data_IF_733285754344
#
_entry.id   IF_733285754344
#
_cell.length_a   1.000
_cell.length_b   1.000
_cell.length_c   1.000
_cell.angle_alpha   90.00
_cell.angle_beta   90.00
_cell.angle_gamma   90.00
#
_symmetry.space_group_name_H-M   'P 1'
#
loop_
_entity.id
_entity.type
_entity.pdbx_description
1 polymer ?
2 non-polymer ?
3 non-polymer ?
4 non-polymer ?
5 water ?
#
# COMPACT_ATOMS: atom_id res chain seq x y z
N UNK A 15 11.71 -11.50 30.18
CA UNK A 15 11.41 -11.61 28.75
C UNK A 15 12.65 -11.53 27.87
N UNK A 16 12.65 -12.26 26.75
CA UNK A 16 13.75 -12.18 25.79
C UNK A 16 13.86 -10.75 25.26
N UNK A 17 15.08 -10.31 24.96
CA UNK A 17 15.33 -8.94 24.56
C UNK A 17 16.10 -8.89 23.24
N UNK A 18 15.89 -7.82 22.48
CA UNK A 18 16.59 -7.60 21.21
C UNK A 18 16.98 -6.14 21.12
N UNK A 19 18.26 -5.87 20.84
CA UNK A 19 18.78 -4.52 20.64
C UNK A 19 18.59 -3.61 21.85
N UNK A 20 18.35 -4.17 23.03
CA UNK A 20 18.23 -3.39 24.25
C UNK A 20 16.80 -3.10 24.68
N UNK A 21 15.80 -3.39 23.86
CA UNK A 21 14.42 -3.18 24.24
C UNK A 21 13.69 -4.51 24.39
N UNK A 22 12.59 -4.46 25.14
CA UNK A 22 11.81 -5.65 25.42
C UNK A 22 11.14 -6.15 24.13
N UNK A 23 11.27 -7.45 23.88
CA UNK A 23 10.59 -8.10 22.77
C UNK A 23 9.98 -9.38 23.34
N UNK A 24 8.80 -9.26 23.95
CA UNK A 24 8.27 -10.20 24.93
C UNK A 24 7.25 -11.15 24.30
N UNK A 25 7.71 -12.27 23.75
CA UNK A 25 6.83 -13.08 22.91
C UNK A 25 6.77 -14.52 23.37
N UNK A 26 7.55 -14.86 24.39
CA UNK A 26 7.69 -16.26 24.76
C UNK A 26 6.51 -16.80 25.54
N UNK A 27 6.48 -18.12 25.77
CA UNK A 27 7.46 -19.13 25.35
C UNK A 27 7.22 -19.74 23.97
N UNK A 28 6.09 -19.42 23.32
CA UNK A 28 5.80 -20.06 22.03
C UNK A 28 6.83 -19.69 20.99
N UNK A 29 7.35 -18.47 21.04
CA UNK A 29 8.24 -17.95 20.00
C UNK A 29 9.62 -17.70 20.60
N UNK A 30 10.63 -18.34 20.02
CA UNK A 30 11.98 -18.31 20.57
C UNK A 30 12.98 -18.09 19.45
N UNK A 31 14.25 -17.97 19.84
CA UNK A 31 15.37 -17.84 18.93
C UNK A 31 15.17 -16.65 17.98
N UNK A 32 15.05 -15.47 18.60
CA UNK A 32 14.71 -14.25 17.89
C UNK A 32 15.91 -13.66 17.14
N UNK A 33 15.62 -13.08 15.97
CA UNK A 33 16.60 -12.38 15.14
C UNK A 33 16.02 -11.04 14.72
N UNK A 34 16.80 -9.98 14.93
CA UNK A 34 16.39 -8.65 14.50
C UNK A 34 16.32 -8.59 12.98
N UNK A 35 15.22 -8.09 12.43
CA UNK A 35 15.07 -7.93 10.99
C UNK A 35 15.18 -6.47 10.57
N UNK A 36 14.52 -5.56 11.29
CA UNK A 36 14.63 -4.15 10.97
C UNK A 36 13.67 -3.32 11.79
N UNK A 37 13.71 -2.02 11.52
CA UNK A 37 12.79 -1.04 12.09
C UNK A 37 11.70 -0.77 11.05
N UNK A 38 10.46 -1.07 11.42
CA UNK A 38 9.34 -0.82 10.54
C UNK A 38 8.64 0.49 10.85
N UNK A 39 7.55 0.72 10.12
CA UNK A 39 6.70 1.88 10.39
C UNK A 39 6.07 1.80 11.77
N UNK A 40 6.01 0.61 12.38
CA UNK A 40 5.40 0.48 13.69
C UNK A 40 6.40 0.29 14.83
N UNK A 41 7.63 -0.11 14.53
CA UNK A 41 8.59 -0.44 15.57
C UNK A 41 9.50 -1.56 15.11
N UNK A 42 9.96 -2.36 16.07
CA UNK A 42 10.94 -3.39 15.76
C UNK A 42 10.29 -4.60 15.12
N UNK A 43 10.94 -5.16 14.10
CA UNK A 43 10.50 -6.39 13.46
C UNK A 43 11.59 -7.43 13.61
N UNK A 44 11.19 -8.63 14.07
CA UNK A 44 12.12 -9.72 14.29
C UNK A 44 11.56 -10.99 13.65
N UNK A 45 12.45 -11.93 13.36
CA UNK A 45 11.99 -13.29 13.10
C UNK A 45 12.13 -14.10 14.37
N UNK A 46 11.37 -15.19 14.41
CA UNK A 46 11.33 -16.01 15.61
C UNK A 46 10.92 -17.41 15.21
N UNK A 47 11.26 -18.36 16.05
CA UNK A 47 10.86 -19.74 15.82
C UNK A 47 9.54 -20.02 16.55
N UNK A 48 8.54 -20.47 15.79
CA UNK A 48 7.23 -20.81 16.31
C UNK A 48 7.26 -22.27 16.76
N UNK A 49 7.39 -22.48 18.08
CA UNK A 49 7.53 -23.83 18.60
C UNK A 49 6.29 -24.69 18.42
N UNK A 50 5.14 -24.09 18.10
CA UNK A 50 3.93 -24.87 17.86
C UNK A 50 3.85 -25.32 16.41
N UNK A 51 3.94 -24.37 15.49
CA UNK A 51 3.86 -24.72 14.07
C UNK A 51 5.20 -25.16 13.51
N UNK A 52 6.28 -25.06 14.30
CA UNK A 52 7.59 -25.60 13.93
C UNK A 52 8.15 -24.89 12.70
N UNK A 53 7.94 -23.58 12.63
CA UNK A 53 8.41 -22.79 11.50
C UNK A 53 8.84 -21.43 12.02
N UNK A 54 9.71 -20.76 11.28
CA UNK A 54 10.09 -19.40 11.65
C UNK A 54 9.09 -18.42 11.08
N UNK A 55 8.75 -17.41 11.90
CA UNK A 55 7.71 -16.42 11.60
C UNK A 55 8.31 -15.03 11.76
N UNK A 56 7.54 -14.04 11.28
CA UNK A 56 7.84 -12.63 11.53
C UNK A 56 6.99 -12.14 12.68
N UNK A 57 7.57 -11.29 13.52
CA UNK A 57 6.86 -10.66 14.63
C UNK A 57 7.14 -9.17 14.66
N UNK A 58 6.09 -8.36 14.67
CA UNK A 58 6.17 -6.90 14.71
C UNK A 58 5.73 -6.42 16.08
N UNK A 59 6.59 -5.68 16.77
CA UNK A 59 6.25 -5.05 18.04
C UNK A 59 5.69 -3.65 17.80
N UNK A 60 4.51 -3.39 18.37
CA UNK A 60 3.79 -2.14 18.21
C UNK A 60 3.56 -1.55 19.60
N UNK A 61 3.86 -0.25 19.77
CA UNK A 61 3.68 0.44 21.05
C UNK A 61 2.92 1.74 20.82
N UNK A 62 1.60 1.65 20.64
CA UNK A 62 0.82 2.80 20.13
C UNK A 62 0.02 3.59 21.16
N UNK A 63 0.03 3.19 22.42
CA UNK A 63 -1.09 3.54 23.30
C UNK A 63 -1.02 4.95 23.86
N UNK A 64 0.11 5.63 23.71
CA UNK A 64 0.23 6.99 24.19
C UNK A 64 -0.35 8.02 23.22
N UNK A 65 -0.59 7.63 21.97
CA UNK A 65 -0.92 8.59 20.93
C UNK A 65 -2.15 8.12 20.17
N UNK A 66 -3.12 9.01 20.04
CA UNK A 66 -4.39 8.63 19.44
C UNK A 66 -4.21 8.22 17.98
N UNK A 67 -3.34 8.92 17.25
CA UNK A 67 -3.14 8.58 15.84
C UNK A 67 -2.46 7.23 15.67
N UNK A 68 -1.53 6.88 16.57
CA UNK A 68 -0.93 5.56 16.52
C UNK A 68 -1.97 4.51 16.84
N UNK A 69 -2.80 4.76 17.85
CA UNK A 69 -3.87 3.84 18.15
C UNK A 69 -4.78 3.67 16.95
N UNK A 70 -5.08 4.77 16.26
CA UNK A 70 -5.94 4.70 15.08
C UNK A 70 -5.37 3.75 14.03
N UNK A 71 -4.11 3.96 13.67
CA UNK A 71 -3.51 3.21 12.59
C UNK A 71 -3.39 1.73 12.97
N UNK A 72 -3.07 1.47 14.25
CA UNK A 72 -2.96 0.10 14.74
C UNK A 72 -4.31 -0.60 14.69
N UNK A 73 -5.35 0.08 15.16
CA UNK A 73 -6.68 -0.52 15.10
C UNK A 73 -7.09 -0.78 13.66
N UNK A 74 -6.86 0.19 12.75
CA UNK A 74 -7.13 -0.01 11.33
C UNK A 74 -6.48 -1.28 10.79
N UNK A 75 -5.17 -1.40 10.98
CA UNK A 75 -4.41 -2.54 10.48
C UNK A 75 -4.99 -3.84 11.01
N UNK A 76 -5.20 -3.91 12.33
CA UNK A 76 -5.69 -5.16 12.92
C UNK A 76 -7.08 -5.49 12.43
N UNK A 77 -8.00 -4.52 12.48
CA UNK A 77 -9.37 -4.79 12.07
C UNK A 77 -9.43 -5.27 10.62
N UNK A 78 -8.71 -4.59 9.74
CA UNK A 78 -8.79 -4.97 8.33
C UNK A 78 -8.13 -6.33 8.11
N UNK A 79 -6.91 -6.51 8.62
CA UNK A 79 -6.21 -7.76 8.32
C UNK A 79 -6.91 -8.97 8.92
N UNK A 80 -7.61 -8.78 10.04
CA UNK A 80 -8.34 -9.90 10.63
C UNK A 80 -9.56 -10.29 9.83
N UNK A 81 -10.18 -9.33 9.12
CA UNK A 81 -11.35 -9.68 8.32
C UNK A 81 -10.96 -10.20 6.96
N UNK A 82 -9.89 -9.69 6.38
CA UNK A 82 -9.48 -10.14 5.06
C UNK A 82 -8.86 -11.53 5.12
N UNK A 83 -9.08 -12.29 4.06
CA UNK A 83 -8.42 -13.59 3.89
C UNK A 83 -8.16 -13.75 2.40
N UNK A 84 -6.91 -13.61 1.99
CA UNK A 84 -6.57 -13.61 0.57
C UNK A 84 -5.10 -13.97 0.42
N UNK A 85 -4.80 -14.79 -0.60
CA UNK A 85 -3.44 -15.27 -0.84
C UNK A 85 -2.43 -14.14 -1.03
N UNK A 86 -2.86 -12.99 -1.58
CA UNK A 86 -1.97 -11.89 -1.88
C UNK A 86 -2.10 -10.76 -0.88
N UNK A 87 -2.57 -11.05 0.33
CA UNK A 87 -2.65 -10.09 1.40
C UNK A 87 -2.09 -10.77 2.63
N UNK A 88 -1.18 -10.10 3.34
CA UNK A 88 -0.55 -10.75 4.49
C UNK A 88 -1.62 -11.01 5.55
N UNK A 89 -1.56 -12.17 6.14
CA UNK A 89 -2.49 -12.46 7.21
C UNK A 89 -1.90 -12.15 8.57
N UNK A 90 -2.74 -12.20 9.58
CA UNK A 90 -2.27 -12.18 10.96
C UNK A 90 -2.47 -13.59 11.51
N UNK A 91 -1.38 -14.24 11.89
CA UNK A 91 -1.43 -15.59 12.43
C UNK A 91 -1.71 -15.63 13.92
N UNK A 92 -1.28 -14.59 14.62
CA UNK A 92 -1.37 -14.56 16.08
C UNK A 92 -1.16 -13.12 16.51
N UNK A 93 -1.65 -12.79 17.70
CA UNK A 93 -1.40 -11.49 18.31
C UNK A 93 -1.11 -11.73 19.77
N UNK A 94 0.02 -11.21 20.22
CA UNK A 94 0.48 -11.38 21.60
C UNK A 94 0.31 -10.06 22.34
N UNK A 95 -0.34 -10.11 23.51
CA UNK A 95 -0.39 -8.96 24.39
C UNK A 95 -0.75 -9.44 25.78
N UNK A 96 -0.60 -8.54 26.75
CA UNK A 96 -0.91 -8.85 28.15
C UNK A 96 -2.38 -9.27 28.31
N UNK A 97 -2.69 -10.00 29.39
CA UNK A 97 -4.06 -10.48 29.56
C UNK A 97 -5.06 -9.40 29.95
N UNK A 98 -4.60 -8.24 30.38
CA UNK A 98 -5.50 -7.19 30.86
C UNK A 98 -5.14 -5.89 30.20
N UNK A 99 -6.12 -5.00 30.06
CA UNK A 99 -5.83 -3.71 29.47
C UNK A 99 -4.80 -2.95 30.30
N UNK A 100 -4.91 -3.03 31.65
CA UNK A 100 -3.96 -2.37 32.54
C UNK A 100 -2.53 -2.77 32.23
N UNK A 101 -2.29 -4.05 31.99
CA UNK A 101 -0.95 -4.53 31.78
C UNK A 101 -0.51 -4.43 30.33
N UNK A 102 -1.41 -4.07 29.43
CA UNK A 102 -1.09 -4.08 28.00
C UNK A 102 -0.33 -2.81 27.63
N UNK A 103 0.95 -2.95 27.30
CA UNK A 103 1.78 -1.84 26.85
C UNK A 103 2.21 -1.99 25.40
N UNK A 104 2.42 -3.21 24.96
CA UNK A 104 2.82 -3.51 23.59
C UNK A 104 1.88 -4.56 23.02
N UNK A 105 1.86 -4.64 21.69
CA UNK A 105 1.12 -5.65 20.96
C UNK A 105 2.08 -6.22 19.92
N UNK A 106 2.17 -7.54 19.84
CA UNK A 106 3.01 -8.18 18.84
C UNK A 106 2.11 -8.87 17.82
N UNK A 107 2.33 -8.55 16.55
CA UNK A 107 1.59 -9.16 15.45
C UNK A 107 2.48 -10.21 14.81
N UNK A 108 2.01 -11.46 14.78
CA UNK A 108 2.78 -12.57 14.21
C UNK A 108 2.24 -12.83 12.81
N UNK A 109 3.15 -12.93 11.83
CA UNK A 109 2.80 -13.08 10.43
C UNK A 109 3.76 -14.08 9.78
N UNK A 110 3.34 -14.62 8.63
CA UNK A 110 4.23 -15.44 7.82
C UNK A 110 5.55 -14.71 7.62
N UNK A 111 6.65 -15.46 7.72
CA UNK A 111 7.97 -14.88 7.46
C UNK A 111 8.17 -14.78 5.96
N UNK A 112 8.47 -13.58 5.47
CA UNK A 112 8.68 -13.38 4.05
C UNK A 112 10.15 -13.04 3.78
N UNK A 113 10.72 -13.61 2.72
CA UNK A 113 12.15 -13.47 2.49
C UNK A 113 12.56 -12.01 2.33
N UNK A 114 11.75 -11.21 1.63
CA UNK A 114 12.17 -9.85 1.27
C UNK A 114 10.92 -9.02 0.97
N UNK A 115 11.12 -7.79 0.49
CA UNK A 115 10.01 -6.99 -0.02
C UNK A 115 10.48 -6.36 -1.32
N UNK A 116 9.54 -5.77 -2.06
CA UNK A 116 9.90 -5.32 -3.40
C UNK A 116 10.84 -4.12 -3.34
N UNK A 117 10.81 -3.34 -2.26
CA UNK A 117 11.77 -2.24 -2.12
C UNK A 117 13.19 -2.78 -2.05
N UNK A 118 13.44 -3.75 -1.17
CA UNK A 118 14.76 -4.35 -1.03
C UNK A 118 15.18 -5.07 -2.30
N UNK A 119 14.23 -5.75 -2.93
CA UNK A 119 14.58 -6.50 -4.13
C UNK A 119 14.99 -5.55 -5.25
N UNK A 120 14.27 -4.44 -5.42
CA UNK A 120 14.60 -3.51 -6.50
C UNK A 120 15.92 -2.78 -6.26
N UNK A 121 16.40 -2.72 -5.01
CA UNK A 121 17.70 -2.10 -4.77
C UNK A 121 18.84 -2.85 -5.44
N UNK A 122 18.73 -4.17 -5.59
CA UNK A 122 19.86 -4.92 -6.13
C UNK A 122 19.55 -5.91 -7.24
N UNK A 123 18.29 -6.17 -7.56
CA UNK A 123 17.96 -7.22 -8.51
C UNK A 123 17.23 -6.64 -9.71
N UNK A 124 17.69 -6.99 -10.90
CA UNK A 124 16.95 -6.74 -12.11
C UNK A 124 15.86 -7.80 -12.24
N UNK A 125 14.62 -7.39 -12.54
CA UNK A 125 13.52 -8.33 -12.72
C UNK A 125 13.41 -8.75 -14.18
N UNK A 126 13.20 -10.06 -14.41
CA UNK A 126 12.84 -10.51 -15.76
C UNK A 126 11.44 -10.02 -16.09
N UNK A 127 11.11 -9.93 -17.39
CA UNK A 127 9.73 -9.59 -17.74
C UNK A 127 8.76 -10.58 -17.09
N UNK A 128 9.16 -11.86 -17.00
CA UNK A 128 8.26 -12.84 -16.39
C UNK A 128 7.99 -12.51 -14.93
N UNK A 129 9.02 -12.07 -14.19
CA UNK A 129 8.81 -11.67 -12.81
C UNK A 129 7.96 -10.41 -12.71
N UNK A 130 8.19 -9.43 -13.60
CA UNK A 130 7.36 -8.22 -13.55
C UNK A 130 5.90 -8.59 -13.74
N UNK A 131 5.63 -9.42 -14.74
CA UNK A 131 4.28 -9.84 -15.05
C UNK A 131 3.64 -10.54 -13.86
N UNK A 132 4.38 -11.48 -13.26
CA UNK A 132 3.88 -12.23 -12.12
C UNK A 132 3.63 -11.35 -10.91
N UNK A 133 4.59 -10.46 -10.59
CA UNK A 133 4.39 -9.53 -9.48
C UNK A 133 3.17 -8.65 -9.73
N UNK A 134 3.08 -8.05 -10.92
CA UNK A 134 1.95 -7.15 -11.18
C UNK A 134 0.62 -7.90 -11.09
N UNK A 135 0.57 -9.12 -11.62
CA UNK A 135 -0.65 -9.91 -11.52
C UNK A 135 -1.05 -10.08 -10.05
N UNK A 136 -0.07 -10.42 -9.20
CA UNK A 136 -0.42 -10.68 -7.80
C UNK A 136 -0.84 -9.40 -7.07
N UNK A 137 -0.20 -8.29 -7.41
CA UNK A 137 -0.60 -7.02 -6.79
C UNK A 137 -2.05 -6.71 -7.12
N UNK A 138 -2.38 -6.79 -8.40
CA UNK A 138 -3.75 -6.48 -8.84
C UNK A 138 -4.75 -7.51 -8.32
N UNK A 139 -4.33 -8.76 -8.20
CA UNK A 139 -5.23 -9.78 -7.64
C UNK A 139 -5.57 -9.44 -6.21
N UNK A 140 -4.56 -9.11 -5.40
CA UNK A 140 -4.83 -8.67 -4.04
C UNK A 140 -5.65 -7.39 -4.00
N UNK A 141 -5.30 -6.43 -4.87
CA UNK A 141 -6.02 -5.17 -4.88
C UNK A 141 -7.48 -5.37 -5.28
N UNK A 142 -7.77 -6.32 -6.18
CA UNK A 142 -9.15 -6.56 -6.55
C UNK A 142 -9.97 -6.91 -5.31
N UNK A 143 -9.42 -7.77 -4.46
CA UNK A 143 -10.08 -8.16 -3.22
C UNK A 143 -10.27 -6.96 -2.28
N UNK A 144 -9.20 -6.18 -2.07
CA UNK A 144 -9.28 -5.00 -1.22
C UNK A 144 -10.39 -4.07 -1.70
N UNK A 145 -10.35 -3.72 -2.99
CA UNK A 145 -11.37 -2.81 -3.54
C UNK A 145 -12.76 -3.41 -3.50
N UNK A 146 -12.89 -4.74 -3.69
CA UNK A 146 -14.20 -5.35 -3.59
C UNK A 146 -14.77 -5.26 -2.18
N UNK A 147 -13.92 -5.03 -1.19
CA UNK A 147 -14.36 -4.81 0.18
C UNK A 147 -14.70 -3.35 0.43
N UNK A 148 -14.67 -2.52 -0.60
CA UNK A 148 -14.91 -1.08 -0.49
C UNK A 148 -13.80 -0.38 0.30
N UNK A 149 -12.60 -0.94 0.28
CA UNK A 149 -11.47 -0.44 1.03
C UNK A 149 -10.43 0.07 0.05
N UNK A 150 -9.80 1.18 0.40
CA UNK A 150 -8.65 1.76 -0.28
C UNK A 150 -7.41 1.51 0.56
N UNK A 151 -6.33 1.02 -0.06
CA UNK A 151 -5.11 0.79 0.72
C UNK A 151 -4.44 2.12 1.05
N UNK A 152 -4.28 2.99 0.05
CA UNK A 152 -3.82 4.36 0.16
C UNK A 152 -2.34 4.50 0.53
N UNK A 153 -1.57 3.41 0.55
CA UNK A 153 -0.11 3.58 0.69
C UNK A 153 0.62 2.47 -0.01
N UNK A 154 0.17 2.12 -1.22
CA UNK A 154 0.87 1.09 -2.00
C UNK A 154 2.21 1.63 -2.48
N UNK A 155 3.26 0.83 -2.29
CA UNK A 155 4.63 1.17 -2.64
C UNK A 155 5.47 -0.10 -2.48
N UNK A 156 6.67 -0.14 -3.06
CA UNK A 156 7.44 -1.40 -3.04
C UNK A 156 7.64 -1.98 -1.62
N UNK A 157 7.87 -1.13 -0.62
CA UNK A 157 8.17 -1.68 0.71
C UNK A 157 6.94 -2.28 1.38
N UNK A 158 5.73 -2.06 0.84
CA UNK A 158 4.52 -2.67 1.36
C UNK A 158 4.10 -3.89 0.56
N UNK A 159 5.02 -4.45 -0.23
CA UNK A 159 4.80 -5.66 -1.01
C UNK A 159 5.83 -6.68 -0.56
N UNK A 160 5.40 -7.63 0.25
CA UNK A 160 6.30 -8.66 0.75
C UNK A 160 6.39 -9.83 -0.24
N UNK A 161 7.54 -10.50 -0.26
CA UNK A 161 7.81 -11.61 -1.16
C UNK A 161 8.48 -12.72 -0.37
N UNK A 162 8.04 -13.96 -0.55
CA UNK A 162 8.72 -15.10 0.06
C UNK A 162 9.72 -15.69 -0.94
N UNK A 163 10.32 -16.84 -0.59
CA UNK A 163 11.44 -17.34 -1.38
C UNK A 163 11.02 -17.85 -2.74
N UNK A 164 9.72 -18.05 -2.95
CA UNK A 164 9.20 -18.56 -4.21
C UNK A 164 8.46 -17.45 -4.91
N UNK A 165 8.68 -16.22 -4.46
CA UNK A 165 8.13 -14.95 -5.14
C UNK A 165 6.64 -14.88 -5.02
N UNK A 166 6.05 -15.53 -4.02
CA UNK A 166 4.65 -15.23 -3.72
C UNK A 166 4.62 -13.86 -3.05
N UNK A 167 3.68 -13.03 -3.47
CA UNK A 167 3.67 -11.62 -3.11
C UNK A 167 2.47 -11.35 -2.20
N UNK A 168 2.68 -10.61 -1.12
CA UNK A 168 1.59 -10.27 -0.21
C UNK A 168 1.61 -8.78 0.12
N UNK A 169 0.45 -8.12 -0.05
CA UNK A 169 0.31 -6.71 0.29
C UNK A 169 0.22 -6.59 1.80
N UNK A 170 0.92 -5.61 2.37
CA UNK A 170 0.90 -5.42 3.81
C UNK A 170 0.67 -3.95 4.12
N UNK A 171 0.58 -3.66 5.43
CA UNK A 171 0.39 -2.35 6.03
C UNK A 171 -0.88 -1.63 5.60
N UNK A 172 -1.96 -1.88 6.32
CA UNK A 172 -3.24 -1.24 6.09
C UNK A 172 -3.51 -0.11 7.07
N UNK A 173 -2.45 0.41 7.70
CA UNK A 173 -2.63 1.47 8.68
C UNK A 173 -3.19 2.78 8.13
N UNK A 174 -3.04 3.04 6.83
CA UNK A 174 -3.56 4.25 6.22
C UNK A 174 -4.80 3.98 5.39
N UNK A 175 -5.36 2.78 5.46
CA UNK A 175 -6.49 2.42 4.62
C UNK A 175 -7.75 3.14 5.07
N UNK A 176 -8.70 3.29 4.15
CA UNK A 176 -9.98 3.89 4.43
C UNK A 176 -11.07 3.19 3.63
N UNK A 177 -12.31 3.32 4.10
CA UNK A 177 -13.46 2.95 3.29
C UNK A 177 -13.64 3.98 2.17
N UNK A 178 -13.86 3.51 0.95
CA UNK A 178 -14.01 4.43 -0.19
C UNK A 178 -15.16 5.39 0.06
N UNK A 179 -14.99 6.64 -0.36
CA UNK A 179 -16.01 7.67 -0.16
C UNK A 179 -15.98 8.63 -1.34
N UNK A 180 -16.38 8.17 -2.54
CA UNK A 180 -16.25 9.03 -3.73
C UNK A 180 -17.08 10.30 -3.67
N UNK A 181 -18.23 10.26 -3.00
CA UNK A 181 -19.06 11.46 -2.96
C UNK A 181 -18.42 12.58 -2.16
N UNK A 182 -17.43 12.29 -1.32
CA UNK A 182 -16.77 13.32 -0.54
C UNK A 182 -15.29 13.46 -0.90
N UNK A 183 -14.92 13.15 -2.15
CA UNK A 183 -13.52 13.16 -2.54
C UNK A 183 -12.98 14.56 -2.84
N UNK A 184 -13.82 15.53 -3.14
CA UNK A 184 -13.30 16.80 -3.66
C UNK A 184 -12.80 17.68 -2.54
N UNK A 185 -11.70 18.38 -2.83
CA UNK A 185 -11.13 19.34 -1.90
C UNK A 185 -10.40 20.41 -2.69
N UNK A 186 -9.75 21.31 -1.98
CA UNK A 186 -9.02 22.40 -2.59
C UNK A 186 -7.61 22.05 -3.00
N UNK A 187 -6.92 23.07 -3.50
CA UNK A 187 -5.62 22.93 -4.12
C UNK A 187 -4.53 22.91 -3.04
N UNK A 188 -3.62 21.95 -3.14
CA UNK A 188 -2.44 21.87 -2.29
C UNK A 188 -2.78 21.59 -0.83
N UNK A 189 -3.84 20.82 -0.59
CA UNK A 189 -4.07 20.22 0.71
C UNK A 189 -3.63 18.76 0.61
N UNK A 190 -4.11 17.92 1.52
CA UNK A 190 -4.09 16.48 1.32
C UNK A 190 -2.71 15.85 1.29
N UNK A 191 -2.55 14.85 2.15
CA UNK A 191 -1.29 14.16 2.39
C UNK A 191 -1.68 12.68 2.39
N UNK A 192 -1.83 12.13 1.18
CA UNK A 192 -2.25 10.76 0.97
C UNK A 192 -1.08 10.02 0.34
N UNK A 193 -0.89 8.76 0.73
CA UNK A 193 0.17 7.90 0.21
C UNK A 193 1.56 8.44 0.48
N UNK A 194 2.57 7.73 -0.03
CA UNK A 194 3.96 8.13 0.12
C UNK A 194 4.34 8.88 -1.15
N UNK A 195 5.07 9.99 -0.96
CA UNK A 195 5.11 11.04 -1.99
C UNK A 195 5.26 10.48 -3.41
N UNK A 196 6.24 9.60 -3.63
CA UNK A 196 6.54 9.16 -5.00
C UNK A 196 5.39 8.40 -5.63
N UNK A 197 4.44 7.92 -4.84
CA UNK A 197 3.38 7.03 -5.31
C UNK A 197 2.03 7.74 -5.29
N UNK A 198 2.06 9.06 -5.13
CA UNK A 198 0.88 9.88 -4.93
C UNK A 198 0.33 10.35 -6.29
N UNK A 199 -0.97 10.14 -6.52
CA UNK A 199 -1.60 10.48 -7.78
C UNK A 199 -1.66 12.00 -7.96
N UNK A 200 -1.63 12.50 -9.20
CA UNK A 200 -1.57 13.95 -9.40
C UNK A 200 -2.73 14.68 -8.75
N UNK A 201 -3.93 14.07 -8.74
CA UNK A 201 -5.09 14.78 -8.20
C UNK A 201 -4.99 15.01 -6.69
N UNK A 202 -4.16 14.27 -5.96
CA UNK A 202 -4.00 14.54 -4.54
C UNK A 202 -3.53 15.98 -4.32
N UNK A 203 -2.62 16.45 -5.17
CA UNK A 203 -2.12 17.81 -5.09
C UNK A 203 -3.06 18.86 -5.69
N UNK A 204 -4.10 18.43 -6.40
CA UNK A 204 -4.98 19.34 -7.10
C UNK A 204 -6.34 19.49 -6.43
N UNK A 205 -7.06 18.37 -6.21
CA UNK A 205 -8.45 18.51 -5.77
C UNK A 205 -9.03 17.24 -5.15
N UNK A 206 -8.21 16.30 -4.70
CA UNK A 206 -8.71 15.01 -4.23
C UNK A 206 -8.21 14.69 -2.84
N UNK A 207 -9.11 14.17 -2.00
CA UNK A 207 -8.74 13.64 -0.69
C UNK A 207 -8.26 12.19 -0.74
N UNK A 208 -8.23 11.58 -1.93
CA UNK A 208 -7.78 10.19 -2.03
C UNK A 208 -8.78 9.22 -1.45
N UNK A 209 -10.07 9.48 -1.67
CA UNK A 209 -11.14 8.62 -1.19
C UNK A 209 -11.75 7.77 -2.29
N UNK A 210 -11.07 7.61 -3.43
CA UNK A 210 -11.60 6.74 -4.47
C UNK A 210 -10.55 5.73 -4.89
N UNK A 211 -11.02 4.65 -5.50
CA UNK A 211 -10.16 3.51 -5.81
C UNK A 211 -9.07 3.88 -6.80
N UNK A 212 -9.31 4.90 -7.63
CA UNK A 212 -8.29 5.28 -8.60
C UNK A 212 -6.99 5.71 -7.93
N UNK A 213 -7.02 6.08 -6.65
CA UNK A 213 -5.78 6.48 -5.98
C UNK A 213 -4.80 5.30 -5.91
N UNK A 214 -5.33 4.09 -5.71
CA UNK A 214 -4.48 2.92 -5.58
C UNK A 214 -3.93 2.50 -6.93
N UNK A 215 -4.74 2.64 -7.99
CA UNK A 215 -4.27 2.23 -9.31
C UNK A 215 -3.08 3.09 -9.72
N UNK A 216 -3.12 4.39 -9.41
CA UNK A 216 -1.97 5.24 -9.70
C UNK A 216 -0.71 4.67 -9.06
N UNK A 217 -0.80 4.34 -7.76
CA UNK A 217 0.35 3.79 -7.06
C UNK A 217 0.86 2.52 -7.74
N UNK A 218 -0.05 1.62 -8.15
CA UNK A 218 0.37 0.39 -8.83
C UNK A 218 1.09 0.72 -10.14
N UNK A 219 0.59 1.72 -10.88
CA UNK A 219 1.30 2.15 -12.07
C UNK A 219 2.71 2.62 -11.76
N UNK A 220 2.86 3.41 -10.70
CA UNK A 220 4.21 3.82 -10.28
C UNK A 220 5.08 2.62 -9.95
N UNK A 221 4.48 1.62 -9.31
CA UNK A 221 5.25 0.41 -8.97
C UNK A 221 5.65 -0.35 -10.22
N UNK A 222 4.75 -0.44 -11.19
CA UNK A 222 5.10 -1.11 -12.46
C UNK A 222 6.25 -0.41 -13.15
N UNK A 223 6.19 0.92 -13.22
CA UNK A 223 7.29 1.66 -13.83
C UNK A 223 8.61 1.37 -13.13
N UNK A 224 8.58 1.31 -11.80
CA UNK A 224 9.78 1.09 -11.01
C UNK A 224 10.32 -0.32 -11.19
N UNK A 225 9.42 -1.29 -11.39
CA UNK A 225 9.87 -2.64 -11.72
C UNK A 225 10.58 -2.71 -13.08
N UNK A 226 10.18 -1.85 -14.02
CA UNK A 226 10.77 -1.90 -15.35
C UNK A 226 12.18 -1.34 -15.39
N UNK A 227 12.54 -0.46 -14.45
CA UNK A 227 13.84 0.21 -14.53
C UNK A 227 14.62 0.25 -13.23
N UNK A 228 14.05 -0.24 -12.11
CA UNK A 228 14.66 -0.21 -10.79
C UNK A 228 14.89 1.21 -10.26
N UNK A 229 14.17 2.19 -10.80
CA UNK A 229 14.23 3.57 -10.37
C UNK A 229 12.81 4.09 -10.20
N UNK A 230 12.51 4.88 -9.16
CA UNK A 230 11.16 5.45 -9.10
C UNK A 230 10.92 6.38 -10.28
N UNK A 231 9.73 6.28 -10.87
CA UNK A 231 9.46 7.04 -12.09
C UNK A 231 9.26 8.52 -11.78
N UNK A 232 8.68 8.86 -10.62
CA UNK A 232 8.37 10.23 -10.24
C UNK A 232 9.01 10.58 -8.90
N UNK A 233 10.34 10.78 -8.86
CA UNK A 233 11.05 10.94 -7.58
C UNK A 233 11.02 12.37 -7.06
N UNK A 234 9.82 12.86 -6.74
CA UNK A 234 9.67 14.21 -6.21
C UNK A 234 10.50 14.42 -4.96
N UNK A 235 11.25 15.53 -4.91
CA UNK A 235 12.19 15.74 -3.82
C UNK A 235 11.50 16.30 -2.59
N UNK A 236 10.24 16.69 -2.73
CA UNK A 236 9.42 17.23 -1.66
C UNK A 236 8.00 17.32 -2.20
N UNK A 237 7.06 17.67 -1.32
CA UNK A 237 5.63 17.58 -1.64
C UNK A 237 5.30 18.32 -2.93
N UNK A 238 5.83 19.52 -3.08
CA UNK A 238 5.47 20.35 -4.22
C UNK A 238 6.13 19.87 -5.50
N UNK A 239 7.31 19.27 -5.39
CA UNK A 239 8.03 18.76 -6.55
C UNK A 239 7.29 17.61 -7.25
N UNK A 240 6.39 16.91 -6.54
CA UNK A 240 5.88 15.65 -7.06
C UNK A 240 5.08 15.85 -8.33
N UNK A 241 4.26 16.91 -8.36
CA UNK A 241 3.48 17.19 -9.56
C UNK A 241 4.39 17.58 -10.73
N UNK A 242 5.52 18.28 -10.47
CA UNK A 242 6.48 18.61 -11.53
C UNK A 242 6.94 17.35 -12.24
N UNK A 243 7.27 16.32 -11.47
CA UNK A 243 7.77 15.09 -12.07
C UNK A 243 6.69 14.41 -12.89
N UNK A 244 5.46 14.36 -12.37
CA UNK A 244 4.39 13.67 -13.09
C UNK A 244 4.12 14.36 -14.42
N UNK A 245 3.96 15.67 -14.38
CA UNK A 245 3.70 16.42 -15.61
C UNK A 245 4.89 16.40 -16.56
N UNK A 246 6.12 16.34 -16.05
CA UNK A 246 7.26 16.29 -16.94
C UNK A 246 7.28 15.04 -17.82
N UNK A 247 6.58 13.99 -17.42
CA UNK A 247 6.49 12.78 -18.22
C UNK A 247 5.16 12.68 -18.95
N UNK A 248 4.03 12.90 -18.25
CA UNK A 248 2.76 12.80 -18.93
C UNK A 248 2.53 13.95 -19.90
N UNK A 249 3.22 15.07 -19.71
CA UNK A 249 2.97 16.28 -20.47
C UNK A 249 1.73 17.00 -19.97
N UNK A 250 1.41 18.10 -20.66
CA UNK A 250 0.29 18.95 -20.25
C UNK A 250 -1.05 18.23 -20.36
N UNK A 251 -1.91 18.37 -19.35
CA UNK A 251 -3.26 17.80 -19.47
C UNK A 251 -4.06 18.45 -20.60
N UNK A 252 -4.92 17.64 -21.19
CA UNK A 252 -5.80 18.09 -22.27
C UNK A 252 -6.83 19.07 -21.73
N UNK A 253 -7.47 19.82 -22.65
CA UNK A 253 -8.55 20.72 -22.23
C UNK A 253 -9.68 19.94 -21.58
N UNK A 254 -10.00 18.76 -22.11
CA UNK A 254 -11.05 17.95 -21.53
C UNK A 254 -10.71 17.55 -20.11
N UNK A 255 -9.45 17.18 -19.87
CA UNK A 255 -9.08 16.77 -18.53
C UNK A 255 -9.06 17.96 -17.58
N UNK A 256 -8.64 19.13 -18.07
CA UNK A 256 -8.72 20.33 -17.23
C UNK A 256 -10.16 20.70 -16.95
N UNK A 257 -11.06 20.53 -17.95
CA UNK A 257 -12.45 20.91 -17.73
C UNK A 257 -13.10 20.04 -16.65
N UNK A 258 -12.51 18.88 -16.35
CA UNK A 258 -13.00 18.04 -15.26
C UNK A 258 -12.60 18.54 -13.88
N UNK A 259 -11.66 19.48 -13.79
CA UNK A 259 -11.24 20.06 -12.53
C UNK A 259 -12.00 21.36 -12.36
N UNK A 260 -13.05 21.37 -11.53
CA UNK A 260 -13.80 22.63 -11.42
C UNK A 260 -13.07 23.64 -10.52
N UNK A 261 -12.28 23.19 -9.57
CA UNK A 261 -11.64 24.10 -8.64
C UNK A 261 -10.68 25.04 -9.39
N UNK A 262 -10.90 26.35 -9.23
CA UNK A 262 -10.19 27.34 -10.04
C UNK A 262 -8.72 27.46 -9.67
N UNK A 263 -8.40 27.36 -8.38
CA UNK A 263 -7.00 27.44 -7.99
C UNK A 263 -6.21 26.29 -8.60
N UNK A 264 -6.76 25.08 -8.56
CA UNK A 264 -6.08 23.94 -9.18
C UNK A 264 -6.00 24.10 -10.69
N UNK A 265 -7.13 24.41 -11.32
CA UNK A 265 -7.13 24.52 -12.78
C UNK A 265 -6.20 25.63 -13.26
N UNK A 266 -6.23 26.79 -12.61
CA UNK A 266 -5.39 27.90 -13.06
C UNK A 266 -3.92 27.64 -12.82
N UNK A 267 -3.58 26.88 -11.78
CA UNK A 267 -2.19 26.46 -11.63
C UNK A 267 -1.73 25.70 -12.86
N UNK A 268 -2.52 24.73 -13.29
CA UNK A 268 -2.13 23.96 -14.47
C UNK A 268 -2.08 24.85 -15.72
N UNK A 269 -3.05 25.78 -15.85
CA UNK A 269 -3.07 26.66 -17.01
C UNK A 269 -1.87 27.59 -17.04
N UNK A 270 -1.25 27.83 -15.88
CA UNK A 270 -0.13 28.76 -15.80
C UNK A 270 1.17 28.14 -16.27
N UNK A 271 1.22 26.83 -16.47
CA UNK A 271 2.46 26.15 -16.79
C UNK A 271 2.72 26.23 -18.29
N UNK A 272 3.98 26.29 -18.69
CA UNK A 272 4.29 26.19 -20.13
C UNK A 272 3.89 24.81 -20.62
N UNK A 273 3.66 24.71 -21.92
CA UNK A 273 3.33 23.42 -22.50
C UNK A 273 4.47 22.44 -22.32
N UNK A 274 4.12 21.20 -21.97
CA UNK A 274 5.07 20.09 -21.85
C UNK A 274 4.57 18.95 -22.71
N UNK A 275 5.45 18.41 -23.55
CA UNK A 275 5.10 17.23 -24.34
C UNK A 275 5.19 15.96 -23.50
N UNK A 276 4.34 15.00 -23.86
CA UNK A 276 4.42 13.66 -23.29
C UNK A 276 5.74 12.99 -23.68
N UNK A 277 6.37 12.33 -22.72
CA UNK A 277 7.54 11.49 -22.98
C UNK A 277 7.04 10.08 -23.28
N UNK A 278 7.31 9.54 -24.46
CA UNK A 278 6.80 8.20 -24.80
C UNK A 278 7.36 7.16 -23.86
N UNK A 279 6.50 6.25 -23.42
CA UNK A 279 6.94 5.23 -22.47
C UNK A 279 8.08 4.41 -23.05
N UNK A 280 8.06 4.16 -24.36
CA UNK A 280 9.07 3.27 -24.91
C UNK A 280 10.42 3.97 -25.06
N UNK A 281 10.47 5.29 -24.93
CA UNK A 281 11.75 5.96 -24.82
C UNK A 281 12.28 5.91 -23.39
N UNK A 282 11.39 5.98 -22.40
CA UNK A 282 11.81 5.79 -21.01
C UNK A 282 12.19 4.36 -20.72
N UNK A 283 11.51 3.40 -21.36
CA UNK A 283 11.70 1.98 -21.07
C UNK A 283 11.91 1.22 -22.38
N UNK A 284 13.08 1.37 -22.99
CA UNK A 284 13.26 0.81 -24.36
C UNK A 284 13.29 -0.71 -24.41
N UNK A 285 13.45 -1.41 -23.28
CA UNK A 285 13.52 -2.86 -23.26
C UNK A 285 12.22 -3.48 -22.75
N UNK A 286 11.24 -2.65 -22.39
CA UNK A 286 10.01 -3.16 -21.79
C UNK A 286 9.11 -3.79 -22.84
N UNK A 287 8.36 -4.81 -22.39
CA UNK A 287 7.32 -5.43 -23.17
C UNK A 287 6.29 -4.38 -23.58
N UNK A 288 5.93 -4.37 -24.87
CA UNK A 288 5.03 -3.32 -25.33
C UNK A 288 3.66 -3.43 -24.67
N UNK A 289 3.20 -4.64 -24.36
CA UNK A 289 1.92 -4.78 -23.64
C UNK A 289 2.01 -4.23 -22.23
N UNK A 290 3.14 -4.45 -21.54
CA UNK A 290 3.32 -3.82 -20.24
C UNK A 290 3.23 -2.30 -20.32
N UNK A 291 3.79 -1.70 -21.38
CA UNK A 291 3.77 -0.24 -21.47
C UNK A 291 2.37 0.28 -21.77
N UNK A 292 1.57 -0.50 -22.50
CA UNK A 292 0.18 -0.09 -22.75
C UNK A 292 -0.61 -0.10 -21.46
N UNK A 293 -0.42 -1.12 -20.64
CA UNK A 293 -1.08 -1.18 -19.35
C UNK A 293 -0.57 -0.06 -18.43
N UNK A 294 0.75 0.16 -18.41
CA UNK A 294 1.35 1.25 -17.64
C UNK A 294 0.68 2.57 -17.97
N UNK A 295 0.50 2.84 -19.28
CA UNK A 295 -0.12 4.09 -19.72
C UNK A 295 -1.53 4.24 -19.15
N UNK A 296 -2.30 3.15 -19.12
CA UNK A 296 -3.67 3.19 -18.63
C UNK A 296 -3.74 3.35 -17.12
N UNK A 297 -2.75 2.86 -16.38
CA UNK A 297 -2.74 3.08 -14.93
C UNK A 297 -2.24 4.48 -14.60
N UNK A 298 -1.27 4.99 -15.35
CA UNK A 298 -0.74 6.33 -15.15
C UNK A 298 -1.43 7.35 -16.04
N UNK A 299 -2.75 7.29 -16.02
CA UNK A 299 -3.58 8.24 -16.75
C UNK A 299 -3.89 9.40 -15.82
N UNK A 300 -3.72 10.63 -16.33
CA UNK A 300 -3.87 11.82 -15.50
C UNK A 300 -5.28 11.95 -14.89
N UNK A 301 -6.30 11.82 -15.72
CA UNK A 301 -7.69 11.98 -15.28
C UNK A 301 -8.13 10.74 -14.52
N UNK A 302 -8.42 10.84 -13.21
CA UNK A 302 -8.75 9.63 -12.45
C UNK A 302 -10.01 8.95 -12.94
N UNK A 303 -10.91 9.67 -13.60
CA UNK A 303 -12.11 9.03 -14.15
C UNK A 303 -11.82 8.19 -15.39
N UNK A 304 -10.75 8.47 -16.11
CA UNK A 304 -10.36 7.68 -17.28
C UNK A 304 -9.36 6.59 -16.93
N UNK A 305 -8.81 6.63 -15.72
CA UNK A 305 -7.82 5.67 -15.26
C UNK A 305 -8.43 4.27 -15.18
N UNK A 306 -7.65 3.29 -15.63
CA UNK A 306 -8.13 1.90 -15.61
C UNK A 306 -8.45 1.46 -14.18
N UNK A 307 -9.48 0.64 -14.04
CA UNK A 307 -9.84 0.03 -12.76
C UNK A 307 -9.22 -1.34 -12.61
N UNK A 308 -9.23 -1.84 -11.36
CA UNK A 308 -8.43 -3.04 -11.09
C UNK A 308 -8.90 -4.22 -11.93
N UNK A 309 -10.23 -4.40 -12.12
CA UNK A 309 -10.66 -5.59 -12.86
C UNK A 309 -10.34 -5.47 -14.35
N UNK A 310 -10.31 -4.25 -14.89
CA UNK A 310 -9.87 -4.06 -16.27
C UNK A 310 -8.39 -4.33 -16.41
N UNK A 311 -7.62 -3.92 -15.40
CA UNK A 311 -6.18 -4.16 -15.46
C UNK A 311 -5.88 -5.66 -15.46
N UNK A 312 -6.61 -6.44 -14.65
CA UNK A 312 -6.39 -7.88 -14.63
C UNK A 312 -6.67 -8.50 -15.99
N UNK A 313 -7.62 -7.94 -16.74
CA UNK A 313 -8.01 -8.48 -18.05
C UNK A 313 -7.15 -7.92 -19.18
N UNK A 314 -6.16 -7.11 -18.88
CA UNK A 314 -5.32 -6.54 -19.92
C UNK A 314 -4.45 -7.63 -20.58
N UNK A 315 -4.20 -7.54 -21.89
CA UNK A 315 -3.40 -8.58 -22.57
C UNK A 315 -2.05 -8.86 -21.93
N UNK A 316 -1.43 -7.88 -21.27
CA UNK A 316 -0.12 -8.17 -20.66
C UNK A 316 -0.22 -9.32 -19.66
N UNK A 317 -1.37 -9.44 -19.00
CA UNK A 317 -1.56 -10.42 -17.93
C UNK A 317 -2.29 -11.66 -18.40
N UNK A 318 -2.34 -11.90 -19.72
CA UNK A 318 -3.20 -12.96 -20.26
C UNK A 318 -2.80 -14.34 -19.75
N UNK A 319 -1.51 -14.55 -19.47
CA UNK A 319 -1.10 -15.88 -19.04
C UNK A 319 -1.68 -16.23 -17.67
N UNK A 320 -1.98 -15.23 -16.83
CA UNK A 320 -2.49 -15.45 -15.49
C UNK A 320 -3.99 -15.19 -15.32
N UNK A 321 -4.58 -14.34 -16.16
CA UNK A 321 -5.95 -13.88 -15.93
C UNK A 321 -6.95 -15.02 -15.85
N UNK A 322 -7.71 -15.03 -14.75
CA UNK A 322 -8.74 -16.02 -14.52
C UNK A 322 -9.67 -15.45 -13.46
N UNK A 323 -10.75 -14.77 -13.86
CA UNK A 323 -11.60 -14.09 -12.88
C UNK A 323 -12.18 -15.03 -11.82
N UNK A 324 -12.45 -16.29 -12.17
CA UNK A 324 -12.95 -17.24 -11.18
C UNK A 324 -11.91 -17.58 -10.13
N UNK A 325 -10.63 -17.25 -10.37
CA UNK A 325 -9.57 -17.51 -9.41
C UNK A 325 -9.04 -16.20 -8.86
N UNK A 326 -9.84 -15.14 -8.93
CA UNK A 326 -9.48 -13.80 -8.46
C UNK A 326 -10.61 -13.38 -7.52
N UNK A 327 -10.59 -13.89 -6.29
CA UNK A 327 -11.78 -13.80 -5.43
C UNK A 327 -12.03 -12.41 -4.89
N UNK A 328 -13.28 -12.19 -4.49
CA UNK A 328 -13.68 -10.93 -3.88
C UNK A 328 -14.10 -11.19 -2.43
N UNK A 329 -14.25 -10.10 -1.70
CA UNK A 329 -14.55 -10.19 -0.28
C UNK A 329 -16.01 -10.59 -0.07
N UNK A 330 -16.24 -11.42 0.94
CA UNK A 330 -17.60 -11.82 1.29
C UNK A 330 -18.35 -10.64 1.87
N UNK A 331 -17.65 -9.82 2.65
CA UNK A 331 -18.21 -8.84 3.58
C UNK A 331 -17.44 -7.54 3.45
N UNK A 332 -17.85 -6.68 2.52
CA UNK A 332 -17.29 -5.32 2.43
C UNK A 332 -17.46 -4.52 3.71
N UNK A 333 -16.55 -3.59 3.94
CA UNK A 333 -16.68 -2.63 5.03
C UNK A 333 -17.64 -1.53 4.59
N UNK A 334 -18.73 -1.34 5.33
CA UNK A 334 -19.80 -0.47 4.86
C UNK A 334 -19.48 1.01 5.05
N UNK A 335 -18.93 1.38 6.20
CA UNK A 335 -18.63 2.78 6.48
C UNK A 335 -17.35 2.89 7.32
N UNK A 341 -11.65 10.76 16.15
CA UNK A 341 -12.51 11.30 17.19
C UNK A 341 -12.37 10.57 18.53
N UNK A 342 -12.16 9.25 18.47
CA UNK A 342 -12.13 8.46 19.69
C UNK A 342 -10.86 8.74 20.48
N UNK A 343 -10.94 8.96 21.79
CA UNK A 343 -9.72 9.11 22.57
C UNK A 343 -8.95 7.80 22.60
N UNK A 344 -7.64 7.93 22.84
CA UNK A 344 -6.78 6.75 22.83
C UNK A 344 -7.27 5.70 23.83
N UNK A 345 -7.96 6.12 24.90
CA UNK A 345 -8.43 5.15 25.88
C UNK A 345 -9.47 4.22 25.26
N UNK A 346 -10.43 4.79 24.52
CA UNK A 346 -11.40 3.94 23.84
C UNK A 346 -10.72 3.10 22.77
N UNK A 347 -9.72 3.65 22.11
CA UNK A 347 -9.00 2.91 21.07
C UNK A 347 -8.21 1.75 21.67
N UNK A 348 -7.58 1.99 22.82
CA UNK A 348 -6.87 0.90 23.50
C UNK A 348 -7.84 -0.22 23.84
N UNK A 349 -9.02 0.15 24.32
CA UNK A 349 -10.04 -0.84 24.65
C UNK A 349 -10.50 -1.56 23.40
N UNK A 350 -10.65 -0.83 22.28
CA UNK A 350 -11.00 -1.47 21.02
C UNK A 350 -9.90 -2.40 20.52
N UNK A 351 -8.64 -1.98 20.60
CA UNK A 351 -7.53 -2.87 20.26
C UNK A 351 -7.53 -4.09 21.17
N UNK A 352 -7.76 -3.89 22.46
CA UNK A 352 -7.79 -5.03 23.38
C UNK A 352 -8.90 -6.01 22.98
N UNK A 353 -10.10 -5.48 22.69
CA UNK A 353 -11.19 -6.34 22.26
C UNK A 353 -10.90 -7.02 20.92
N UNK A 354 -10.30 -6.29 19.98
CA UNK A 354 -10.07 -6.84 18.66
C UNK A 354 -9.05 -7.98 18.69
N UNK A 355 -8.20 -8.01 19.71
CA UNK A 355 -7.12 -8.99 19.79
C UNK A 355 -7.45 -10.14 20.73
N UNK A 356 -8.66 -10.16 21.31
CA UNK A 356 -8.99 -11.15 22.34
C UNK A 356 -9.00 -12.58 21.81
N UNK A 357 -9.36 -12.78 20.53
CA UNK A 357 -9.53 -14.12 19.99
C UNK A 357 -8.23 -14.93 20.04
N UNK A 358 -7.09 -14.27 20.24
CA UNK A 358 -5.82 -14.96 20.26
C UNK A 358 -5.37 -15.33 21.65
N UNK A 359 -6.14 -14.98 22.68
CA UNK A 359 -5.85 -15.42 24.04
C UNK A 359 -6.37 -16.84 24.23
N UNK A 360 -5.65 -17.67 24.98
CA UNK A 360 -4.32 -17.38 25.53
X LIG B 1 -12.29 3.55 -17.65
X LIG B 1 -12.23 2.63 -18.83
X LIG B 1 -13.39 4.96 -17.93
X LIG B 1 -13.13 2.72 -16.26
X LIG C 1 9.39 9.56 -1.18
X LIG C 1 8.35 8.62 -1.68
X LIG C 1 9.00 10.05 0.53
X LIG C 1 10.86 8.58 -0.75
X LIG D 1 8.50 -16.74 -13.73
X LIG D 1 9.60 -17.65 -13.26
X LIG D 1 6.91 -17.51 -13.35
X LIG D 1 8.40 -15.40 -12.51
X LIG E 1 19.58 -2.84 -10.13
X LIG E 1 19.45 -3.24 -11.58
X LIG E 1 21.28 -3.11 -9.56
X LIG E 1 19.38 -1.06 -9.86
X LIG F 1 6.06 14.51 1.61
X LIG F 1 5.97 15.79 2.32
X LIG F 1 4.82 13.79 1.95
X LIG F 1 7.17 13.65 2.03
X LIG F 1 6.14 14.77 0.16
X LIG G 1 9.67 -10.80 6.88
X LIG G 1 10.51 -5.71 8.22
X LIG G 1 7.47 -10.22 7.26
X LIG G 1 7.81 -8.96 7.35
X LIG G 1 9.08 -8.63 7.22
X LIG G 1 8.00 -6.86 7.53
X LIG G 1 10.51 -5.78 5.98
X LIG G 1 11.67 -4.96 6.52
X LIG G 1 10.90 -6.39 4.80
X LIG G 1 12.10 -3.98 8.49
X LIG G 1 6.05 -4.82 7.53
X LIG G 1 5.79 -3.37 7.10
X LIG G 1 6.26 -2.42 8.20
X LIG G 1 11.72 -5.31 7.93
X LIG G 1 10.41 -6.66 7.21
X LIG G 1 8.39 -11.13 7.04
X LIG G 1 10.02 -9.53 6.99
X LIG G 1 9.18 -7.34 7.31
X LIG G 1 7.14 -7.84 7.57
X LIG G 1 6.21 -10.54 7.40
X LIG G 1 11.01 -3.34 9.16
X LIG G 1 10.36 -3.09 8.66
X LIG G 1 9.66 -2.84 8.16
X LIG G 1 12.87 -5.39 6.09
X LIG G 1 6.84 -1.36 7.91
X LIG G 1 5.99 -2.78 9.33
X LIG G 1 7.79 -5.10 7.73
#
# INVERSE_FOLDING_TARGET
HHHHHHMAAAAAAGPEMVRGQVFDVGPRYTNLSYIGEGAYGMVCSAYDNLNKVRVAIKKISPFEHQTYCQRTLREIKILLRFRHENIIGINDIIRAPTIEQMKDVYIVQDLMETDLYKLLKTQHLSNDHICYFLYQILRGLKYIHSANVLHRDLKPSNLLLNTTCDLKICDFGLARVADPDHDHTGFLTEYVATRWYRAPEIMLNSKGYTKSIDIWSVGCILAEMLSNRPIFPGKHYLDQLNHILGILGSPSQEDLNCIINLKARNYLLSLPHKNKVPWNRLFPNADSKALDLLDKMLTFNPHKRIEVEQALAHPYLEQYYDPSDEPIAEAPFKFDMELDDLPKEKLKELIFEETARFQPGYRS
DMS S O C1 C2
DMS S O C1 C2
DMS S O C1 C2
DMS S O C1 C2
SO4 S O1 O2 O3 O4
DU8 C1 O1 C2 C3 C4 C5 C6 C7 O2 C10 C11 C12 C13 C8 C9 N1 N2 N3 N4 N5 N6 N7 N8 O3 O4 O5 S1
#
